data_IF_711789655521
#
_entry.id   IF_711789655521
#
_cell.length_a   1.000
_cell.length_b   1.000
_cell.length_c   1.000
_cell.angle_alpha   90.00
_cell.angle_beta   90.00
_cell.angle_gamma   90.00
#
_symmetry.space_group_name_H-M   'P 1'
#
loop_
_entity.id
_entity.type
_entity.pdbx_description
1 polymer ?
#
# COMPACT_ATOMS: atom_id res chain seq x y z
N UNK A 1 9.41 20.44 15.21
CA UNK A 1 7.89 19.23 15.23
C UNK A 1 7.30 19.08 14.08
N UNK A 2 6.92 18.51 13.20
CA UNK A 2 6.72 18.95 12.00
C UNK A 2 5.11 18.76 12.34
N UNK A 3 4.17 19.70 12.38
CA UNK A 3 3.17 19.84 12.31
C UNK A 3 1.95 18.94 10.89
N UNK A 4 1.89 17.74 10.99
CA UNK A 4 1.55 17.31 10.12
C UNK A 4 0.09 17.21 10.32
N UNK A 5 -0.42 18.28 9.07
CA UNK A 5 -1.98 18.79 9.83
C UNK A 5 -2.89 17.40 9.48
N UNK A 6 -4.09 17.33 10.18
CA UNK A 6 -5.13 16.14 9.81
C UNK A 6 -5.87 16.33 8.83
N UNK A 7 -5.31 17.06 8.17
CA UNK A 7 -6.05 16.96 6.43
C UNK A 7 -5.44 16.27 5.55
N UNK A 8 -3.92 15.98 5.41
CA UNK A 8 -2.89 15.49 4.52
C UNK A 8 -2.64 14.32 5.04
N UNK A 9 -2.84 13.70 6.80
CA UNK A 9 -3.13 12.35 6.72
C UNK A 9 -4.85 11.99 6.37
N UNK A 10 -5.54 12.31 6.35
CA UNK A 10 -6.84 12.13 5.80
C UNK A 10 -7.07 11.73 4.02
N UNK A 11 -6.42 12.93 3.47
CA UNK A 11 -5.55 12.13 2.04
C UNK A 11 -5.37 10.81 1.98
N UNK A 12 -4.24 10.23 3.08
CA UNK A 12 -3.18 9.67 2.72
C UNK A 12 -4.24 8.12 3.01
N UNK A 13 -5.23 8.53 3.98
CA UNK A 13 -6.00 7.40 4.36
C UNK A 13 -7.25 6.97 3.84
N UNK A 14 -7.90 8.10 2.85
CA UNK A 14 -8.81 7.64 1.80
C UNK A 14 -8.49 7.80 0.85
N UNK A 15 -7.24 7.81 0.34
CA UNK A 15 -7.08 7.54 -1.67
C UNK A 15 -7.11 6.15 -1.63
N UNK A 16 -7.59 5.91 -2.95
CA UNK A 16 -7.43 4.46 -3.50
C UNK A 16 -5.73 4.09 -3.53
N UNK A 17 -6.02 2.82 -2.85
CA UNK A 17 -4.57 1.84 -3.64
C UNK A 17 -3.55 2.59 -4.62
N UNK A 18 -4.67 2.58 -5.70
CA UNK A 18 -4.04 2.96 -7.16
C UNK A 18 -3.41 4.46 -6.89
N UNK A 19 -3.76 5.60 -5.88
CA UNK A 19 -3.01 6.89 -6.41
C UNK A 19 -1.68 6.71 -5.52
N UNK A 20 -1.62 5.89 -4.69
CA UNK A 20 -0.27 5.38 -4.06
C UNK A 20 0.57 4.90 -4.48
N UNK A 21 0.32 3.97 -5.40
CA UNK A 21 0.95 3.03 -6.06
C UNK A 21 1.02 3.73 -6.94
N UNK A 22 0.52 4.73 -8.09
CA UNK A 22 0.95 5.51 -9.37
C UNK A 22 2.04 6.32 -8.56
N UNK A 23 1.70 6.85 -7.61
CA UNK A 23 2.83 7.69 -7.23
C UNK A 23 4.26 7.30 -7.11
N UNK A 24 4.15 5.98 -6.29
CA UNK A 24 5.47 5.43 -5.97
C UNK A 24 6.08 4.60 -7.24
N UNK A 25 4.52 4.79 -8.25
CA UNK A 25 5.75 4.08 -9.53
C UNK A 25 5.25 4.68 -10.64
N UNK A 26 5.47 6.12 -10.60
CA UNK A 26 4.83 6.75 -12.15
C UNK A 26 4.93 5.87 -13.55
N UNK A 27 6.59 5.14 -13.34
CA UNK A 27 6.46 4.72 -15.05
C UNK A 27 5.67 3.73 -15.13
N UNK A 28 4.98 3.04 -13.92
CA UNK A 28 4.54 1.46 -14.44
C UNK A 28 3.32 1.67 -13.98
N UNK A 29 2.67 3.32 -14.00
CA UNK A 29 0.79 3.12 -13.78
C UNK A 29 -0.18 2.49 -14.78
N UNK A 30 0.37 2.25 -16.00
CA UNK A 30 -0.29 1.61 -17.14
C UNK A 30 0.03 0.33 -16.79
N UNK A 31 1.02 -0.42 -15.85
CA UNK A 31 1.18 -1.93 -15.39
C UNK A 31 0.25 -1.95 -14.43
N UNK A 32 0.09 -1.11 -13.50
CA UNK A 32 -0.81 -0.67 -12.18
C UNK A 32 -2.11 -0.87 -12.67
N UNK A 33 -2.53 -0.12 -13.64
CA UNK A 33 -4.03 -0.14 -13.88
C UNK A 33 -4.40 -1.86 -14.75
N UNK A 34 -3.35 -2.16 -15.43
CA UNK A 34 -3.96 -3.69 -15.91
C UNK A 34 -3.97 -4.54 -14.84
N UNK A 35 -3.07 -4.33 -14.31
CA UNK A 35 -3.08 -5.68 -12.84
C UNK A 35 -4.34 -5.55 -11.95
N UNK A 36 -5.20 -4.04 -11.88
CA UNK A 36 -5.90 -4.36 -11.23
C UNK A 36 -6.86 -4.44 -11.80
N UNK A 37 -7.37 -4.18 -13.36
CA UNK A 37 -8.54 -4.82 -13.81
C UNK A 37 -8.13 -6.08 -14.42
N UNK A 38 -7.05 -6.83 -14.24
CA UNK A 38 -7.19 -8.25 -14.83
C UNK A 38 -6.81 -9.31 -13.34
N UNK A 39 -5.91 -8.54 -12.18
CA UNK A 39 -5.28 -9.77 -11.62
C UNK A 39 -6.40 -9.49 -10.17
N UNK A 40 -7.13 -10.25 -9.74
CA UNK A 40 -7.75 -10.89 -8.73
C UNK A 40 -6.77 -10.41 -7.61
N UNK A 41 -5.60 -11.19 -7.49
CA UNK A 41 -4.44 -11.65 -6.27
C UNK A 41 -4.02 -9.71 -5.92
N UNK A 42 -3.13 -9.08 -6.78
CA UNK A 42 -2.84 -7.75 -6.77
C UNK A 42 -4.01 -6.85 -6.46
N UNK A 43 -5.41 -7.08 -6.15
CA UNK A 43 -6.13 -5.83 -5.49
C UNK A 43 -6.94 -6.63 -4.31
N UNK A 44 -6.30 -8.09 -4.02
CA UNK A 44 -6.72 -8.91 -2.54
C UNK A 44 -4.86 -7.70 -1.95
N UNK A 45 -4.18 -8.15 -2.14
CA UNK A 45 -2.34 -7.74 -1.62
C UNK A 45 -3.29 -6.41 -1.51
N UNK A 46 -3.13 -5.16 -2.14
CA UNK A 46 -3.58 -3.90 -2.52
C UNK A 46 -4.22 -3.24 -1.38
N UNK A 47 -6.07 -4.13 -0.84
CA UNK A 47 -6.79 -4.13 0.00
C UNK A 47 -6.00 -4.54 1.13
N UNK A 48 -5.11 -5.75 1.47
CA UNK A 48 -4.83 -5.74 2.88
C UNK A 48 -3.49 -4.81 3.30
N UNK A 49 -3.33 -4.55 2.18
CA UNK A 49 -1.73 -3.52 2.39
C UNK A 49 -2.41 -2.09 3.47
N UNK A 50 -3.52 -1.70 2.56
CA UNK A 50 -4.56 -0.74 3.12
C UNK A 50 -5.00 -0.52 4.19
N UNK A 51 -5.52 -2.19 4.80
CA UNK A 51 -5.88 -2.28 5.89
C UNK A 51 -5.23 -2.33 7.10
N UNK A 52 -3.89 -3.30 6.76
CA UNK A 52 -2.24 -2.77 7.86
C UNK A 52 -2.38 -1.65 7.71
N UNK A 53 -2.27 -0.85 6.72
CA UNK A 53 -1.75 0.50 6.60
C UNK A 53 -2.68 1.57 7.75
N UNK A 54 -3.92 1.31 7.70
CA UNK A 54 -4.79 1.85 8.32
C UNK A 54 -4.55 1.79 9.98
N UNK A 55 -4.08 0.22 10.27
CA UNK A 55 -4.46 -0.42 11.88
C UNK A 55 -3.19 0.05 12.45
N UNK A 56 -2.06 0.32 11.64
CA UNK A 56 -1.11 1.11 11.88
C UNK A 56 -1.22 2.53 12.51
N UNK A 57 -1.69 3.23 11.37
CA UNK A 57 -1.85 4.45 12.01
C UNK A 57 -2.73 5.11 12.98
N UNK A 58 -3.72 4.27 13.40
CA UNK A 58 -5.14 3.92 13.94
C UNK A 58 -3.89 3.65 15.78
N UNK A 59 -3.56 3.08 15.60
CA UNK A 59 -2.12 2.70 16.81
C UNK A 59 -1.55 4.15 16.89
N UNK A 60 -0.63 4.26 15.77
CA UNK A 60 0.11 5.29 15.87
C UNK A 60 -0.90 6.90 16.47
N UNK A 61 -1.97 6.91 16.26
CA UNK A 61 -2.79 8.27 16.67
C UNK A 61 -3.35 8.24 17.88
N UNK A 62 -3.06 6.56 18.89
CA UNK A 62 -3.15 6.65 19.94
C UNK A 62 -4.82 6.61 20.07
N UNK A 63 -5.34 6.13 18.87
CA UNK A 63 -7.07 5.68 19.22
C UNK A 63 -6.94 4.24 19.21
N UNK A 64 -6.80 3.52 19.37
CA UNK A 64 -6.61 2.21 19.44
C UNK A 64 -5.21 1.59 20.60
N UNK A 65 -5.67 1.76 21.80
CA UNK A 65 -4.56 0.93 22.72
C UNK A 65 -4.10 -0.76 22.40
N UNK A 66 -2.74 -1.06 21.33
CA UNK A 66 -2.03 -1.80 20.60
C UNK A 66 -0.95 -1.99 21.61
N UNK A 67 -0.04 -2.96 21.71
CA UNK A 67 1.04 -3.41 22.24
C UNK A 67 1.59 -3.21 21.26
N UNK A 68 3.34 -2.55 21.60
CA UNK A 68 4.56 -2.72 20.60
C UNK A 68 4.60 -3.70 19.92
N UNK A 69 4.34 -5.00 20.12
CA UNK A 69 4.82 -6.49 19.44
C UNK A 69 3.36 -6.24 18.29
N UNK A 70 2.66 -5.77 18.36
CA UNK A 70 1.30 -5.48 17.39
C UNK A 70 1.38 -4.81 16.63
N UNK A 71 2.15 -3.40 16.96
CA UNK A 71 2.28 -2.77 15.84
C UNK A 71 3.40 -2.72 14.92
N UNK A 72 4.90 -3.46 15.68
CA UNK A 72 6.25 -4.09 15.03
C UNK A 72 5.51 -5.52 14.20
N UNK A 73 4.73 -6.30 14.49
CA UNK A 73 3.85 -7.36 13.67
C UNK A 73 3.54 -6.47 12.25
N UNK A 74 2.38 -5.21 12.53
CA UNK A 74 1.95 -4.51 11.38
C UNK A 74 2.63 -4.28 10.35
N UNK A 75 4.15 -3.63 11.02
CA UNK A 75 4.77 -2.97 10.08
C UNK A 75 5.59 -4.02 9.32
N UNK A 76 5.64 -4.95 9.82
CA UNK A 76 6.32 -6.19 8.82
C UNK A 76 5.79 -6.44 8.02
N UNK A 77 4.14 -6.53 8.35
CA UNK A 77 3.00 -7.15 6.91
C UNK A 77 3.07 -5.94 6.23
N UNK A 78 3.25 -4.82 6.67
CA UNK A 78 3.21 -3.67 5.24
C UNK A 78 4.14 -4.10 4.55
N UNK A 79 5.85 -4.37 5.02
CA UNK A 79 6.88 -4.30 4.43
C UNK A 79 6.71 -5.72 3.33
N UNK A 80 6.05 -6.91 3.88
CA UNK A 80 6.08 -8.38 3.03
C UNK A 80 5.11 -8.03 2.23
N UNK A 81 3.79 -6.59 2.52
CA UNK A 81 2.80 -6.98 1.35
C UNK A 81 3.19 -5.84 0.21
N UNK A 82 4.15 -4.91 0.48
CA UNK A 82 4.79 -4.24 -0.17
C UNK A 82 5.85 -4.68 -1.41
N UNK A 83 6.63 -5.64 -0.75
CA UNK A 83 7.82 -6.73 -1.52
C UNK A 83 6.82 -7.48 -2.65
N UNK A 84 5.78 -7.96 -1.72
CA UNK A 84 5.19 -8.91 -2.51
C UNK A 84 4.06 -8.33 -4.62
N UNK A 85 4.11 -7.08 -3.84
CA UNK A 85 3.13 -6.13 -4.89
C UNK A 85 4.17 -5.60 -5.63
N UNK A 86 4.99 -5.29 -5.06
CA UNK A 86 6.41 -4.71 -6.54
C UNK A 86 7.00 -5.83 -6.90
N UNK A 87 6.97 -7.30 -6.72
CA UNK A 87 7.40 -8.23 -7.45
C UNK A 87 6.05 -8.80 -8.53
N UNK A 88 5.17 -8.32 -8.16
CA UNK A 88 3.82 -8.29 -8.79
C UNK A 88 3.78 -7.38 -10.43
N UNK A 89 4.22 -6.41 -9.89
CA UNK A 89 4.37 -4.88 -10.74
C UNK A 89 5.64 -5.59 -11.47
N UNK A 90 6.94 -5.77 -10.90
CA UNK A 90 8.27 -6.25 -11.74
C UNK A 90 7.86 -7.50 -12.79
N UNK A 91 7.39 -8.37 -12.21
CA UNK A 91 6.95 -9.37 -12.99
C UNK A 91 6.12 -9.10 -14.25
N UNK A 92 4.95 -8.08 -14.19
CA UNK A 92 3.92 -7.59 -15.37
C UNK A 92 5.23 -6.70 -16.37
N UNK A 93 5.71 -5.91 -15.78
CA UNK A 93 6.48 -5.08 -16.61
C UNK A 93 7.62 -5.64 -17.51
N UNK A 94 7.90 -7.02 -16.54
CA UNK A 94 9.16 -8.03 -17.26
C UNK A 94 8.29 -8.62 -18.37
N UNK A 95 6.98 -9.03 -18.14
CA UNK A 95 5.74 -9.56 -19.06
C UNK A 95 5.88 -8.41 -20.29
N UNK A 96 5.45 -7.01 -20.01
CA UNK A 96 5.36 -6.43 -21.15
C UNK A 96 7.11 -5.97 -22.12
N UNK A 97 7.97 -5.82 -21.32
CA UNK A 97 9.41 -6.40 -22.51
C UNK A 97 9.37 -7.18 -23.21
N UNK A 98 8.58 -8.24 -22.79
CA UNK A 98 8.59 -9.43 -23.66
C UNK A 98 7.85 -9.97 -24.81
N UNK A 99 6.97 -9.04 -24.57
CA UNK A 99 5.60 -9.28 -25.57
C UNK A 99 5.98 -8.16 -26.94
#
# INVERSE_FOLDING_TARGET
MSAHTPHELAEFFGRPTESLLEDSFPHDADVLHRLKMGDAHFNNLASRYHAVNRAIHRIESEIEPASDAYAEQLKRQRLALLDEIALMVERAEGNLAHA
#
